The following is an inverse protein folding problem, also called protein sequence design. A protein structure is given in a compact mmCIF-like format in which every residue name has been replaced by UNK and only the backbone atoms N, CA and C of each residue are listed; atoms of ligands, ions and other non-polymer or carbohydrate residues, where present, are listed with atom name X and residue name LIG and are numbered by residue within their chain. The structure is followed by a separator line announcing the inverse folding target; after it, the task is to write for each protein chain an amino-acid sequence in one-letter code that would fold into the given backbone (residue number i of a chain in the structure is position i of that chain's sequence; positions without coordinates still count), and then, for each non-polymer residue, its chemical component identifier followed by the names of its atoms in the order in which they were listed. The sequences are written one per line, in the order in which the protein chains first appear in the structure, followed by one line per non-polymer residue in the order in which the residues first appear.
data_IF_451148261942
#
_entry.id   IF_451148261942
#
_cell.length_a   1.000
_cell.length_b   1.000
_cell.length_c   1.000
_cell.angle_alpha   90.00
_cell.angle_beta   90.00
_cell.angle_gamma   90.00
#
_symmetry.space_group_name_H-M   'P 1'
#
loop_
_entity.id
_entity.type
_entity.pdbx_description
1 polymer ?
#
# COMPACT_ATOMS: atom_id res chain seq x y z
N UNK A 1 -16.06 -3.90 -30.41
CA UNK A 1 -15.02 -2.90 -31.38
C UNK A 1 -13.87 -3.26 -32.21
N UNK A 2 -13.42 -2.41 -33.11
CA UNK A 2 -11.99 -2.68 -33.46
C UNK A 2 -11.06 -2.94 -32.97
N UNK A 3 -10.65 -1.72 -32.13
CA UNK A 3 -9.77 -2.22 -31.10
C UNK A 3 -9.67 -3.36 -30.38
N UNK A 4 -10.68 -4.09 -29.89
CA UNK A 4 -11.19 -5.03 -28.96
C UNK A 4 -10.47 -6.16 -29.87
N UNK A 5 -11.06 -6.39 -31.13
CA UNK A 5 -11.10 -7.38 -31.83
C UNK A 5 -9.63 -7.66 -32.34
N UNK A 6 -8.88 -6.66 -32.37
CA UNK A 6 -7.60 -6.44 -32.31
C UNK A 6 -6.52 -7.42 -31.86
N UNK A 7 -6.99 -7.04 -30.36
CA UNK A 7 -6.48 -7.31 -29.15
C UNK A 7 -6.16 -9.00 -28.52
N UNK A 8 -7.52 -9.52 -29.12
CA UNK A 8 -7.63 -11.08 -29.69
C UNK A 8 -6.48 -11.92 -29.90
N UNK A 9 -6.30 -12.85 -28.55
CA UNK A 9 -4.91 -13.95 -28.95
C UNK A 9 -4.76 -14.66 -30.73
N UNK A 10 -3.65 -14.22 -31.86
CA UNK A 10 -3.79 -14.69 -32.33
C UNK A 10 -3.84 -14.18 -33.83
N UNK A 11 -4.71 -12.57 -33.52
CA UNK A 11 -4.90 -11.64 -34.43
C UNK A 11 -3.93 -10.64 -34.76
N UNK A 12 -3.88 -10.56 -36.38
CA UNK A 12 -2.67 -9.53 -36.40
C UNK A 12 -3.72 -7.70 -36.60
N UNK A 13 -2.83 -7.04 -36.72
CA UNK A 13 -3.08 -5.61 -36.77
C UNK A 13 -3.15 -5.43 -38.34
N UNK A 14 -2.57 -5.87 -39.39
CA UNK A 14 -3.08 -5.95 -40.39
C UNK A 14 -4.23 -6.57 -41.21
N UNK A 15 -4.66 -8.05 -40.82
CA UNK A 15 -5.60 -8.35 -41.12
C UNK A 15 -7.10 -7.03 -40.96
N UNK A 16 -7.25 -6.68 -39.26
CA UNK A 16 -7.84 -6.31 -39.29
C UNK A 16 -8.04 -4.77 -39.58
N UNK A 17 -6.95 -4.35 -39.73
CA UNK A 17 -6.83 -2.78 -40.40
C UNK A 17 -7.29 -3.09 -42.20
N UNK A 18 -7.02 -4.04 -42.89
CA UNK A 18 -7.97 -4.62 -43.89
C UNK A 18 -9.19 -4.77 -43.80
N UNK A 19 -9.59 -5.46 -42.74
CA UNK A 19 -11.52 -5.85 -42.84
C UNK A 19 -11.85 -4.48 -43.03
N UNK A 20 -11.27 -3.36 -41.99
CA UNK A 20 -12.29 -2.52 -41.49
C UNK A 20 -11.68 -1.57 -43.00
N UNK A 21 -10.64 -1.70 -43.72
CA UNK A 21 -10.03 -0.32 -44.44
C UNK A 21 -9.66 0.84 -43.73
N UNK A 22 -9.20 0.57 -42.65
CA UNK A 22 -7.86 1.32 -42.19
C UNK A 22 -6.73 1.12 -42.12
N UNK A 23 -6.02 2.25 -41.78
CA UNK A 23 -4.54 2.04 -42.03
C UNK A 23 -3.61 1.34 -40.83
N UNK A 24 -3.05 0.21 -40.76
CA UNK A 24 -2.60 0.18 -39.78
C UNK A 24 -1.83 0.79 -38.71
N UNK A 25 -1.22 1.81 -39.26
CA UNK A 25 -1.00 2.25 -37.99
C UNK A 25 -1.49 2.97 -36.81
N UNK A 26 -3.42 3.79 -37.13
CA UNK A 26 -3.77 3.79 -36.66
C UNK A 26 -4.43 3.03 -35.87
N UNK A 27 -4.55 1.69 -36.20
CA UNK A 27 -4.93 0.78 -35.18
C UNK A 27 -3.56 0.60 -34.34
N UNK A 28 -2.45 0.71 -34.43
CA UNK A 28 -1.22 0.36 -33.86
C UNK A 28 -1.44 1.11 -32.38
N UNK A 29 -1.68 2.65 -32.76
CA UNK A 29 -2.07 3.82 -32.11
C UNK A 29 -3.17 3.44 -31.05
N UNK A 30 -3.79 3.58 -31.65
CA UNK A 30 -5.35 3.32 -30.63
C UNK A 30 -5.01 1.51 -29.97
N UNK A 31 -4.53 0.29 -30.52
CA UNK A 31 -3.95 -0.48 -29.58
C UNK A 31 -2.85 0.17 -28.40
N UNK A 32 -1.79 0.81 -28.45
CA UNK A 32 -1.25 1.55 -27.60
C UNK A 32 -1.80 2.64 -26.48
N UNK A 33 -2.94 3.55 -27.00
CA UNK A 33 -3.89 3.85 -26.28
C UNK A 33 -4.60 3.04 -25.03
N UNK A 34 -4.94 2.23 -25.70
CA UNK A 34 -5.73 0.97 -24.78
C UNK A 34 -5.32 0.45 -23.53
N UNK A 35 -3.79 0.07 -23.76
CA UNK A 35 -3.15 -0.61 -22.91
C UNK A 35 -2.58 0.48 -22.12
N UNK A 36 -2.65 1.84 -22.30
CA UNK A 36 -2.56 2.88 -21.24
C UNK A 36 -3.57 3.15 -20.60
N UNK A 37 -4.76 2.25 -21.22
CA UNK A 37 -6.13 2.53 -20.27
C UNK A 37 -6.89 3.97 -20.72
N UNK A 38 -6.20 4.55 -21.75
CA UNK A 38 -6.50 6.05 -22.37
C UNK A 38 -7.65 5.80 -23.41
N UNK A 39 -8.10 4.66 -23.64
CA UNK A 39 -9.17 4.27 -24.61
C UNK A 39 -10.74 3.68 -23.56
N UNK A 40 -11.16 4.06 -23.66
CA UNK A 40 -12.49 3.36 -23.12
C UNK A 40 -12.97 1.73 -24.18
N UNK A 41 -12.62 0.80 -23.91
CA UNK A 41 -12.74 -0.68 -24.57
C UNK A 41 -14.16 -0.94 -23.69
N UNK A 42 -14.92 -1.68 -24.68
CA UNK A 42 -16.12 -2.05 -23.81
C UNK A 42 -15.61 -3.76 -23.64
N UNK A 43 -16.39 -4.15 -21.88
CA UNK A 43 -15.97 -5.38 -21.62
C UNK A 43 -15.66 -6.74 -22.32
N UNK A 44 -14.54 -7.54 -22.12
CA UNK A 44 -14.42 -8.67 -22.96
C UNK A 44 -15.76 -9.60 -23.29
N UNK A 45 -16.21 -9.90 -23.90
CA UNK A 45 -16.73 -10.94 -24.31
C UNK A 45 -16.68 -12.46 -23.62
N UNK A 46 -15.38 -12.42 -23.72
CA UNK A 46 -14.73 -13.43 -23.00
C UNK A 46 -14.30 -13.52 -21.53
N UNK A 47 -14.78 -14.64 -20.75
CA UNK A 47 -14.28 -14.34 -19.01
C UNK A 47 -12.73 -14.36 -18.75
N UNK A 48 -12.91 -13.20 -18.32
CA UNK A 48 -11.40 -12.46 -17.77
C UNK A 48 -10.81 -13.58 -16.90
N UNK A 49 -9.97 -14.70 -17.32
CA UNK A 49 -9.14 -15.61 -15.93
C UNK A 49 -8.13 -14.65 -15.23
N UNK A 50 -8.58 -13.84 -14.12
CA UNK A 50 -8.05 -13.24 -13.27
C UNK A 50 -7.08 -14.26 -12.17
N UNK A 51 -6.30 -14.30 -12.26
CA UNK A 51 -5.04 -15.31 -11.18
C UNK A 51 -5.16 -14.51 -9.99
N UNK A 52 -5.17 -15.48 -9.18
CA UNK A 52 -5.72 -15.26 -7.50
C UNK A 52 -4.65 -15.24 -6.82
N UNK A 53 -4.15 -13.58 -6.31
CA UNK A 53 -3.52 -13.17 -5.59
C UNK A 53 -2.97 -14.04 -4.53
N UNK A 54 -2.22 -14.90 -4.13
CA UNK A 54 -2.15 -15.01 -2.37
C UNK A 54 -1.42 -14.31 -1.48
N UNK A 55 -1.63 -13.86 -0.57
CA UNK A 55 -1.04 -13.30 0.39
C UNK A 55 -0.55 -13.78 0.98
N UNK A 56 0.89 -13.60 1.81
CA UNK A 56 1.08 -14.50 2.29
C UNK A 56 0.99 -14.04 3.59
N UNK A 57 0.67 -14.47 5.08
CA UNK A 57 0.11 -14.27 6.31
C UNK A 57 1.80 -13.48 6.87
N UNK A 58 1.28 -12.40 7.58
CA UNK A 58 2.09 -11.40 7.91
C UNK A 58 3.18 -12.17 8.75
N UNK A 59 4.30 -12.16 8.84
CA UNK A 59 5.18 -13.01 9.81
C UNK A 59 4.78 -11.59 11.14
N UNK A 60 3.99 -12.11 12.15
CA UNK A 60 4.00 -11.91 13.26
C UNK A 60 4.97 -11.60 13.77
N UNK A 61 5.77 -10.55 13.96
CA UNK A 61 6.61 -10.11 14.24
C UNK A 61 5.92 -9.92 16.04
N UNK A 62 6.85 -10.29 16.73
CA UNK A 62 6.65 -10.09 18.41
C UNK A 62 5.88 -8.70 18.32
N UNK A 63 5.34 -7.71 19.34
CA UNK A 63 5.11 -6.57 19.25
C UNK A 63 6.51 -5.69 20.09
N UNK A 64 6.72 -4.67 19.70
CA UNK A 64 8.34 -4.44 20.42
C UNK A 64 7.89 -4.53 22.13
N UNK A 65 8.77 -5.00 22.58
CA UNK A 65 8.50 -4.59 24.04
C UNK A 65 8.55 -3.32 24.46
N UNK A 66 7.26 -2.90 25.30
CA UNK A 66 7.60 -1.15 25.34
C UNK A 66 8.17 -1.33 27.30
N UNK A 67 9.51 -0.70 26.56
CA UNK A 67 10.52 -0.58 27.11
C UNK A 67 10.20 1.11 27.66
N UNK A 68 9.43 0.85 28.97
CA UNK A 68 8.40 2.49 29.22
C UNK A 68 9.19 2.93 30.32
N UNK A 69 10.37 3.98 30.03
CA UNK A 69 10.43 4.80 31.36
C UNK A 69 9.73 5.52 32.13
N UNK A 70 9.83 5.48 32.81
CA UNK A 70 8.86 6.08 34.12
C UNK A 70 8.97 8.05 34.04
N UNK A 71 8.00 8.66 34.44
CA UNK A 71 8.22 9.99 34.57
C UNK A 71 7.47 10.75 35.36
N UNK A 72 7.65 11.68 35.87
CA UNK A 72 7.14 12.24 37.18
C UNK A 72 7.06 13.38 36.51
N UNK A 73 5.71 14.49 36.52
CA UNK A 73 5.59 15.39 36.35
C UNK A 73 5.19 16.38 37.39
N UNK A 74 5.62 17.56 37.35
CA UNK A 74 5.44 18.62 38.89
C UNK A 74 5.21 20.13 38.28
N UNK A 75 4.18 20.66 37.86
CA UNK A 75 4.08 21.58 37.72
C UNK A 75 4.84 21.69 35.76
N UNK A 76 5.81 22.69 35.83
CA UNK A 76 6.63 22.84 34.97
C UNK A 76 7.91 22.15 34.80
N UNK A 77 7.68 21.04 35.21
CA UNK A 77 9.12 20.16 35.18
C UNK A 77 8.65 18.68 35.22
N UNK A 78 9.80 18.06 34.75
CA UNK A 78 9.54 16.86 34.46
C UNK A 78 10.87 16.04 34.68
N UNK A 79 10.55 15.11 35.48
CA UNK A 79 11.59 13.97 35.84
C UNK A 79 11.64 12.72 34.94
N UNK A 80 12.79 12.40 34.36
CA UNK A 80 12.61 10.60 33.47
C UNK A 80 13.41 10.35 34.28
N UNK A 81 12.96 9.12 34.54
CA UNK A 81 13.67 7.59 35.37
C UNK A 81 14.74 6.67 34.22
N UNK A 82 15.47 5.98 34.41
CA UNK A 82 15.96 4.77 34.24
C UNK A 82 14.56 3.89 33.82
N UNK A 83 15.04 2.95 32.64
CA UNK A 83 14.22 1.64 32.45
C UNK A 83 14.43 0.50 33.40
N UNK A 84 13.28 0.30 34.32
CA UNK A 84 12.86 -0.73 35.21
C UNK A 84 13.33 0.24 36.93
N UNK A 85 13.36 1.29 36.81
CA UNK A 85 13.39 2.15 38.13
C UNK A 85 12.26 1.34 39.11
N UNK A 86 13.10 1.21 40.21
CA UNK A 86 12.26 0.62 41.33
C UNK A 86 11.33 1.55 42.21
N UNK A 87 10.22 0.61 42.41
CA UNK A 87 8.69 1.51 43.22
C UNK A 87 9.56 1.98 44.53
N UNK A 88 10.58 1.64 45.21
CA UNK A 88 10.94 2.57 46.10
C UNK A 88 11.70 3.48 46.03
N UNK A 89 12.07 3.88 44.75
CA UNK A 89 13.19 5.15 44.26
C UNK A 89 12.19 5.59 43.45
N UNK A 90 11.08 5.45 43.10
CA UNK A 90 10.20 6.08 42.37
C UNK A 90 9.35 7.25 43.73
N UNK A 91 8.74 6.41 44.78
CA UNK A 91 8.29 6.53 46.06
C UNK A 91 9.27 7.76 46.54
N UNK A 92 10.49 7.22 47.00
CA UNK A 92 11.56 8.46 47.78
C UNK A 92 11.42 9.76 46.95
N UNK A 93 12.08 9.64 45.53
CA UNK A 93 11.77 10.49 44.22
C UNK A 93 10.57 11.72 44.92
N UNK A 94 9.32 11.08 44.96
CA UNK A 94 7.78 11.60 44.67
C UNK A 94 7.71 12.72 46.44
N UNK A 95 8.33 11.86 47.14
CA UNK A 95 8.63 12.57 48.52
C UNK A 95 9.36 13.43 48.84
N UNK A 96 10.80 13.62 48.30
CA UNK A 96 11.41 14.49 48.11
C UNK A 96 10.69 15.37 47.34
N UNK A 97 10.17 15.68 46.60
CA UNK A 97 9.43 16.71 45.79
C UNK A 97 8.45 17.29 46.84
N UNK A 98 7.71 16.19 47.51
CA UNK A 98 6.60 17.16 48.24
C UNK A 98 7.02 17.70 49.52
N UNK A 99 8.51 17.36 49.88
CA UNK A 99 8.39 17.75 51.10
C UNK A 99 9.52 19.16 50.95
N UNK A 100 9.90 19.23 49.21
CA UNK A 100 10.22 21.02 49.30
C UNK A 100 9.36 21.36 48.54
N UNK A 101 8.13 21.33 48.23
CA UNK A 101 6.67 22.28 47.95
C UNK A 101 6.02 23.07 49.44
#
# INVERSE_FOLDING_TARGET
MIVSESLRPGTTVNEVAQRYGLRANSLSTWRTMARQGKLVLPAPEDAVEFAAVIVDPPVSEPPPKAVGRPEIVIGPVTIRLEEGASAARIVAIARALAAAT
#
